data_IF_606848015397
#
_entry.id   IF_606848015397
#
_cell.length_a   1.000
_cell.length_b   1.000
_cell.length_c   1.000
_cell.angle_alpha   90.00
_cell.angle_beta   90.00
_cell.angle_gamma   90.00
#
_symmetry.space_group_name_H-M   'P 1'
#
loop_
_entity.id
_entity.type
_entity.pdbx_description
1 polymer ?
#
# COMPACT_ATOMS: atom_id res chain seq x y z
N UNK A 1 -55.33 6.59 -33.34
CA UNK A 1 -54.79 5.57 -32.59
C UNK A 1 -52.69 6.16 -32.59
N UNK A 2 -52.99 6.28 -31.39
CA UNK A 2 -50.79 7.42 -31.30
C UNK A 2 -49.99 6.03 -31.01
N UNK A 3 -49.31 5.76 -32.12
CA UNK A 3 -48.15 5.13 -32.18
C UNK A 3 -47.04 5.46 -30.86
N UNK A 4 -46.97 5.30 -29.87
CA UNK A 4 -45.86 5.13 -28.68
C UNK A 4 -44.68 4.42 -29.01
N UNK A 5 -43.82 5.08 -29.49
CA UNK A 5 -42.13 4.71 -29.95
C UNK A 5 -41.68 5.07 -28.37
N UNK A 6 -41.54 3.63 -27.68
CA UNK A 6 -40.33 3.11 -26.86
C UNK A 6 -38.96 3.36 -27.28
N UNK A 7 -38.24 4.63 -26.94
CA UNK A 7 -36.64 4.45 -27.04
C UNK A 7 -35.93 3.95 -25.41
N UNK A 8 -35.46 2.72 -25.40
CA UNK A 8 -34.98 2.37 -24.91
C UNK A 8 -33.38 2.87 -24.84
N UNK A 9 -32.61 3.74 -23.75
CA UNK A 9 -31.86 4.32 -23.46
C UNK A 9 -30.43 3.67 -22.57
N UNK A 10 -29.59 2.87 -22.85
CA UNK A 10 -28.75 1.72 -22.29
C UNK A 10 -27.71 2.68 -22.14
N UNK A 11 -27.81 3.14 -20.84
CA UNK A 11 -26.49 3.77 -20.44
C UNK A 11 -25.43 2.66 -20.05
N UNK A 12 -24.63 3.03 -21.02
CA UNK A 12 -23.07 1.65 -21.00
C UNK A 12 -22.57 3.14 -20.27
N UNK A 13 -22.20 2.58 -18.37
CA UNK A 13 -21.31 2.88 -18.33
C UNK A 13 -20.18 2.30 -18.23
N UNK A 14 -19.03 2.81 -18.59
CA UNK A 14 -17.81 2.63 -18.95
C UNK A 14 -17.52 2.23 -17.79
N UNK A 15 -17.13 1.27 -17.15
CA UNK A 15 -16.45 0.61 -15.65
C UNK A 15 -14.93 0.69 -16.79
N UNK A 16 -14.07 2.25 -16.72
CA UNK A 16 -12.38 2.58 -16.67
C UNK A 16 -12.12 1.37 -15.59
N UNK A 17 -11.79 0.42 -16.25
CA UNK A 17 -10.71 -0.87 -15.32
C UNK A 17 -9.19 -0.13 -15.35
N UNK A 18 -9.11 0.68 -14.55
CA UNK A 18 -7.78 1.39 -14.23
C UNK A 18 -6.78 -0.12 -13.64
N UNK A 19 -6.39 -0.38 -15.01
CA UNK A 19 -5.04 -1.07 -14.87
C UNK A 19 -4.02 -0.50 -14.34
N UNK A 20 -4.24 0.09 -12.61
CA UNK A 20 -3.38 0.52 -12.27
C UNK A 20 -1.99 -1.06 -12.06
N UNK A 21 -1.32 -0.61 -12.77
CA UNK A 21 0.32 -1.44 -12.45
C UNK A 21 0.50 -1.09 -11.45
N UNK A 22 0.34 -1.97 -10.29
CA UNK A 22 0.67 -2.00 -9.05
C UNK A 22 1.63 -2.58 -8.80
N UNK A 23 3.08 -1.90 -8.92
CA UNK A 23 4.23 -2.39 -9.36
C UNK A 23 4.95 -1.08 -8.08
N UNK A 24 4.41 -1.06 -6.69
CA UNK A 24 5.61 -0.18 -6.50
C UNK A 24 6.34 -0.45 -5.15
N UNK A 25 6.64 -1.63 -5.22
CA UNK A 25 7.67 -2.32 -4.47
C UNK A 25 7.51 -4.15 -4.82
N UNK A 26 8.16 -4.54 -3.86
CA UNK A 26 9.69 -4.30 -3.36
C UNK A 26 10.38 -3.54 -4.56
N UNK A 27 11.33 -2.51 -4.21
CA UNK A 27 12.37 -2.29 -5.33
C UNK A 27 13.81 -2.12 -4.88
N UNK A 28 14.71 -2.08 -5.36
CA UNK A 28 15.81 -2.08 -4.88
C UNK A 28 15.97 -0.57 -4.38
N UNK A 29 17.09 -0.75 -2.88
CA UNK A 29 17.09 0.23 -2.02
C UNK A 29 17.93 2.05 -2.44
N UNK A 30 18.73 1.81 -3.39
CA UNK A 30 19.06 2.14 -4.77
C UNK A 30 18.53 3.07 -5.61
N UNK A 31 16.96 2.53 -5.55
CA UNK A 31 15.96 3.26 -6.88
C UNK A 31 16.13 4.68 -6.25
N UNK A 32 15.78 5.40 -7.45
CA UNK A 32 15.35 7.00 -6.48
C UNK A 32 14.64 7.27 -6.75
N UNK A 33 14.38 8.83 -5.85
CA UNK A 33 13.02 8.74 -5.07
C UNK A 33 12.10 9.01 -6.38
N UNK A 34 10.49 9.21 -6.45
CA UNK A 34 9.67 9.63 -7.00
C UNK A 34 8.78 10.99 -6.23
N UNK A 35 8.96 11.52 -7.41
CA UNK A 35 7.95 12.84 -7.14
C UNK A 35 6.25 12.49 -6.61
N UNK A 36 5.64 12.49 -5.78
CA UNK A 36 4.08 12.14 -5.07
C UNK A 36 4.21 10.98 -4.72
N UNK A 37 5.46 10.57 -4.04
CA UNK A 37 5.74 9.49 -3.51
C UNK A 37 6.63 9.36 -2.30
N UNK A 38 6.47 8.26 -1.46
CA UNK A 38 7.36 8.27 0.11
C UNK A 38 8.12 7.13 -0.46
N UNK A 39 9.35 6.61 -0.24
CA UNK A 39 10.34 5.99 -0.63
C UNK A 39 10.49 5.64 1.10
N UNK A 40 9.87 4.17 0.97
CA UNK A 40 9.68 3.74 1.93
C UNK A 40 10.64 2.56 2.54
N UNK A 41 10.95 2.24 3.11
CA UNK A 41 12.41 1.05 3.41
C UNK A 41 11.86 -0.18 4.27
N UNK A 42 11.68 -0.95 3.89
CA UNK A 42 10.90 -1.76 4.44
C UNK A 42 12.01 -3.10 5.20
N UNK A 43 11.94 -3.15 6.43
CA UNK A 43 12.61 -4.12 7.44
C UNK A 43 11.89 -5.02 8.58
N UNK A 44 12.39 -6.50 8.52
CA UNK A 44 12.20 -7.32 9.55
C UNK A 44 12.90 -7.46 10.56
N UNK A 45 12.77 -7.61 12.19
CA UNK A 45 13.92 -8.11 13.13
C UNK A 45 14.04 -9.54 12.28
N UNK A 46 13.59 -10.17 11.83
CA UNK A 46 13.97 -11.46 11.46
C UNK A 46 14.04 -11.61 9.81
N UNK A 47 15.07 -11.15 8.93
CA UNK A 47 15.04 -10.74 7.80
C UNK A 47 14.77 -11.81 6.70
N UNK A 48 14.87 -13.22 7.45
CA UNK A 48 13.75 -14.00 6.34
C UNK A 48 12.68 -14.11 6.70
N UNK A 49 11.75 -13.32 7.69
CA UNK A 49 10.72 -13.52 8.02
C UNK A 49 10.02 -12.68 6.76
N UNK A 50 8.49 -13.26 6.11
CA UNK A 50 8.23 -12.78 4.90
C UNK A 50 6.80 -12.26 6.03
N UNK A 51 6.42 -11.16 6.35
CA UNK A 51 5.50 -10.50 7.09
C UNK A 51 5.23 -9.18 6.68
N UNK A 52 3.74 -9.19 6.28
CA UNK A 52 3.25 -8.23 5.59
C UNK A 52 2.63 -7.47 6.40
N UNK A 53 1.96 -6.26 6.63
CA UNK A 53 0.81 -4.94 6.63
C UNK A 53 -0.22 -4.62 5.12
N UNK A 54 -1.16 -4.61 5.46
CA UNK A 54 -2.35 -3.96 4.89
C UNK A 54 -2.48 -2.83 5.11
N UNK A 55 -2.47 -1.82 3.67
CA UNK A 55 -2.53 -0.36 4.10
C UNK A 55 -3.83 -0.32 3.03
N UNK A 56 -5.03 0.56 3.50
CA UNK A 56 -5.89 0.90 2.94
C UNK A 56 -6.32 2.40 2.05
N UNK A 57 -6.19 2.74 1.15
CA UNK A 57 -6.78 4.61 0.74
C UNK A 57 -7.76 4.55 0.76
N UNK A 58 -8.32 6.25 0.22
CA UNK A 58 -9.63 6.79 0.68
C UNK A 58 -10.35 6.34 -0.30
N UNK A 59 -10.01 5.81 -1.80
CA UNK A 59 -10.88 5.07 -2.12
C UNK A 59 -10.87 3.79 -1.32
N UNK A 60 -10.84 3.30 -1.02
CA UNK A 60 -10.65 1.73 -0.39
C UNK A 60 -9.85 0.68 -0.98
N UNK A 61 -8.87 0.99 -1.87
CA UNK A 61 -8.23 0.30 -2.72
C UNK A 61 -7.03 -0.43 -1.76
N UNK A 62 -6.26 -1.39 -1.44
CA UNK A 62 -6.06 -2.13 -0.62
C UNK A 62 -4.52 -2.24 -1.19
N UNK A 63 -3.33 -2.30 0.16
CA UNK A 63 -2.10 -2.08 -0.58
C UNK A 63 -1.59 -2.99 0.32
N UNK A 64 -0.69 -4.15 -0.36
CA UNK A 64 0.20 -4.79 0.62
C UNK A 64 1.33 -4.21 0.87
N UNK A 65 2.48 -4.57 2.06
CA UNK A 65 3.61 -4.13 2.43
C UNK A 65 4.09 -5.26 2.68
N UNK A 66 5.31 -5.83 2.75
CA UNK A 66 5.59 -6.94 2.96
C UNK A 66 7.28 -6.98 3.21
N UNK A 67 8.00 -7.24 4.02
CA UNK A 67 9.21 -7.81 4.40
C UNK A 67 10.46 -8.61 3.95
N UNK A 68 11.10 -8.99 4.41
CA UNK A 68 11.76 -10.32 3.82
C UNK A 68 12.14 -10.42 2.43
N UNK A 69 11.92 -9.77 1.35
CA UNK A 69 12.22 -9.87 -0.42
C UNK A 69 13.77 -10.47 -0.33
N UNK A 70 13.86 -11.66 -0.85
CA UNK A 70 15.39 -11.80 -1.49
C UNK A 70 16.57 -11.61 -0.36
N UNK A 71 17.70 -12.42 -0.32
CA UNK A 71 18.83 -12.67 -0.22
C UNK A 71 19.23 -11.82 -0.64
N UNK A 72 20.02 -10.46 -0.17
CA UNK A 72 20.24 -9.57 -0.96
C UNK A 72 20.37 -7.68 -0.71
N UNK A 73 18.99 -7.53 0.59
CA UNK A 73 19.14 -6.44 0.86
C UNK A 73 17.85 -5.47 1.37
N UNK A 74 17.95 -4.22 2.05
CA UNK A 74 16.64 -3.59 2.05
C UNK A 74 16.09 -3.50 0.96
N UNK A 75 15.00 -3.39 1.08
CA UNK A 75 13.50 -3.15 -0.10
C UNK A 75 12.83 -1.86 -0.09
N UNK A 76 12.55 -1.47 -1.15
CA UNK A 76 11.74 -0.01 -0.83
C UNK A 76 10.31 -0.39 -1.34
N UNK A 77 9.46 0.20 -0.64
CA UNK A 77 8.10 0.58 -1.59
C UNK A 77 7.94 2.26 -1.70
N UNK A 78 7.72 2.75 -3.13
CA UNK A 78 7.13 3.84 -2.98
C UNK A 78 5.34 4.10 -2.87
N UNK A 79 5.35 4.40 -1.37
CA UNK A 79 3.66 5.13 -0.97
C UNK A 79 3.11 6.08 -1.83
N UNK A 80 2.50 6.25 -2.48
CA UNK A 80 1.77 7.50 -2.90
C UNK A 80 1.13 8.43 -1.83
N UNK A 81 1.81 10.01 -1.98
CA UNK A 81 1.55 10.42 -1.11
C UNK A 81 -0.29 10.73 -0.43
N UNK A 82 -0.35 10.94 0.61
CA UNK A 82 -1.55 10.50 1.01
C UNK A 82 -1.74 9.81 2.91
N UNK A 83 -3.10 9.36 3.00
CA UNK A 83 -3.47 8.89 4.07
C UNK A 83 -3.84 7.61 4.14
N UNK A 84 -3.35 6.55 4.79
CA UNK A 84 -3.95 5.63 4.55
C UNK A 84 -4.24 4.60 5.92
N UNK A 85 -5.17 3.85 6.01
CA UNK A 85 -5.77 3.10 6.76
C UNK A 85 -4.81 1.58 6.75
N UNK A 86 -4.56 1.58 8.65
CA UNK A 86 -4.25 0.21 8.73
C UNK A 86 -5.39 -0.65 8.75
N UNK A 87 -5.13 -1.78 7.97
CA UNK A 87 -6.67 -2.79 7.73
C UNK A 87 -6.07 -4.46 7.97
N UNK A 88 -4.97 -4.43 8.36
CA UNK A 88 -4.14 -5.70 8.77
C UNK A 88 -3.03 -5.65 8.83
N UNK A 89 -2.81 -6.77 9.67
CA UNK A 89 -1.24 -6.80 9.96
C UNK A 89 -0.85 -7.96 10.55
N UNK A 90 -0.01 -8.93 10.38
CA UNK A 90 0.14 -10.63 10.31
C UNK A 90 0.46 -10.73 11.54
N UNK A 91 -0.44 -11.66 12.18
CA UNK A 91 -0.61 -12.59 13.73
C UNK A 91 0.49 -12.61 14.13
N UNK A 92 0.99 -12.19 15.53
CA UNK A 92 2.44 -12.42 16.60
C UNK A 92 3.41 -11.21 16.22
N UNK A 93 2.70 -10.15 15.30
CA UNK A 93 3.92 -8.82 14.92
C UNK A 93 3.10 -8.01 15.15
N UNK A 94 4.18 -6.55 15.60
CA UNK A 94 4.22 -5.10 15.49
C UNK A 94 4.70 -4.21 13.98
N UNK A 95 3.85 -3.94 14.06
CA UNK A 95 5.05 -2.26 12.85
C UNK A 95 5.17 -1.68 13.96
N UNK A 96 5.93 -0.81 12.95
CA UNK A 96 6.44 0.86 13.72
C UNK A 96 7.17 1.44 12.40
N UNK A 97 6.14 2.78 12.20
CA UNK A 97 6.64 3.57 11.07
C UNK A 97 7.10 4.95 11.21
N UNK A 98 8.38 5.24 10.58
CA UNK A 98 8.79 6.44 11.25
C UNK A 98 8.98 6.28 12.64
N UNK A 99 9.43 5.16 13.35
CA UNK A 99 9.34 5.39 14.86
C UNK A 99 8.31 5.18 15.70
N UNK A 100 7.39 5.39 14.95
CA UNK A 100 6.04 5.55 15.50
C UNK A 100 5.21 3.87 15.64
N UNK A 101 4.49 3.38 16.83
CA UNK A 101 4.08 1.84 16.57
C UNK A 101 2.80 2.52 15.88
N UNK A 102 2.59 1.57 15.39
CA UNK A 102 1.05 1.16 14.63
C UNK A 102 0.34 0.09 14.81
N UNK A 103 -1.02 0.19 14.60
CA UNK A 103 -1.87 -1.23 14.82
C UNK A 103 -2.93 -1.02 13.97
N UNK A 104 -3.81 -2.21 13.88
CA UNK A 104 -5.09 -1.89 12.71
C UNK A 104 -5.88 -1.47 13.55
N UNK A 105 -6.44 -0.34 12.08
CA UNK A 105 -7.20 0.96 12.42
C UNK A 105 -6.00 2.29 12.64
N UNK A 106 -5.18 1.94 12.59
CA UNK A 106 -4.63 3.36 12.73
C UNK A 106 -4.45 4.28 11.50
N UNK A 107 -4.35 5.61 11.66
CA UNK A 107 -3.89 6.31 10.40
C UNK A 107 -2.76 6.57 10.02
N UNK A 108 -1.55 6.33 8.68
CA UNK A 108 -0.46 6.41 8.29
C UNK A 108 -0.87 7.59 7.29
N UNK A 109 -0.10 8.74 7.70
CA UNK A 109 0.67 9.86 6.33
C UNK A 109 1.64 9.61 5.72
N UNK A 110 2.07 9.63 4.71
CA UNK A 110 2.64 9.29 3.47
C UNK A 110 2.74 10.93 3.49
N UNK A 111 3.90 11.66 3.42
CA UNK A 111 4.02 13.29 2.87
C UNK A 111 5.57 13.47 2.32
N UNK A 112 6.42 12.56 3.41
CA UNK A 112 8.34 12.89 3.58
C UNK A 112 8.42 11.92 2.02
N UNK A 113 9.95 12.84 1.44
CA UNK A 113 10.77 11.90 0.75
C UNK A 113 10.96 10.21 0.50
N UNK A 114 11.93 10.23 2.50
CA UNK A 114 11.96 8.80 2.33
C UNK A 114 11.68 8.74 3.83
N UNK A 115 11.30 7.27 4.30
CA UNK A 115 10.75 6.76 5.23
C UNK A 115 11.22 5.24 5.69
N UNK A 116 11.05 4.49 6.66
CA UNK A 116 11.01 3.39 7.14
C UNK A 116 9.88 2.79 8.23
N UNK A 117 9.82 1.69 7.48
CA UNK A 117 8.86 0.25 8.32
C UNK A 117 9.31 -0.46 9.09
N UNK A 118 9.31 -1.03 9.80
CA UNK A 118 9.57 -1.96 10.69
C UNK A 118 8.54 -2.98 11.11
N UNK A 119 8.96 -4.18 10.98
CA UNK A 119 8.47 -5.27 11.73
C UNK A 119 9.12 -5.68 12.83
N UNK A 120 8.21 -6.30 13.44
CA UNK A 120 9.16 -6.72 14.64
C UNK A 120 8.04 -7.84 15.42
N UNK A 121 8.65 -8.86 16.01
CA UNK A 121 7.62 -9.87 16.79
C UNK A 121 7.11 -9.37 18.08
N UNK A 122 5.64 -9.64 18.05
CA UNK A 122 4.91 -9.44 19.77
C UNK A 122 5.91 -9.95 20.92
N UNK A 123 5.70 -9.01 21.59
CA UNK A 123 6.31 -9.33 23.08
C UNK A 123 5.09 -10.10 23.78
#
# INVERSE_FOLDING_TARGET
MKKVLFILFALLTTTVININADVNGPSPSYAAEREGYSKMYVTAQNQDAHISMVIEDQNFMEYTITSGFYSGGPWVYFVEHGKYKVVSIDKGYRVSCNGSTVQVGSVITFSGATGHIGFYVNN
#
